data_IF_698319336427
#
_entry.id   IF_698319336427
#
_cell.length_a   1.000
_cell.length_b   1.000
_cell.length_c   1.000
_cell.angle_alpha   90.00
_cell.angle_beta   90.00
_cell.angle_gamma   90.00
#
_symmetry.space_group_name_H-M   'P 1'
#
loop_
_entity.id
_entity.type
_entity.pdbx_description
1 polymer ?
#
# COMPACT_ATOMS: atom_id res chain seq x y z
N UNK A 1 -0.95 -2.63 -29.27
CA UNK A 1 -1.80 -3.14 -28.82
C UNK A 1 -3.09 -1.55 -27.98
N UNK A 2 -3.97 -1.70 -27.72
CA UNK A 2 -5.01 -0.42 -27.34
C UNK A 2 -5.13 -1.24 -25.46
N UNK A 3 -4.90 -0.85 -24.69
CA UNK A 3 -5.27 -1.07 -23.43
C UNK A 3 -5.60 -0.30 -22.52
N UNK A 4 -6.77 -0.20 -21.77
CA UNK A 4 -7.25 0.40 -21.00
C UNK A 4 -6.97 0.31 -19.22
N UNK A 5 -6.30 1.44 -18.96
CA UNK A 5 -6.17 1.30 -17.16
C UNK A 5 -7.20 2.14 -16.84
N UNK A 6 -8.10 1.82 -15.95
CA UNK A 6 -9.28 2.14 -14.67
C UNK A 6 -8.58 2.36 -13.45
N UNK A 7 -8.87 3.95 -13.01
CA UNK A 7 -8.37 4.64 -12.24
C UNK A 7 -6.78 4.97 -12.11
N UNK A 8 -6.38 5.94 -11.81
CA UNK A 8 -5.21 7.12 -11.94
C UNK A 8 -4.95 7.10 -10.49
N UNK A 9 -4.72 5.87 -9.29
CA UNK A 9 -3.95 5.67 -8.42
C UNK A 9 -2.66 5.53 -8.67
N UNK A 10 -1.57 5.48 -7.65
CA UNK A 10 -0.61 5.20 -7.83
C UNK A 10 0.09 3.89 -8.66
N UNK A 11 -0.88 2.44 -8.52
CA UNK A 11 -1.06 1.58 -9.06
C UNK A 11 -1.37 1.50 -10.84
N UNK A 12 -2.43 1.96 -10.88
CA UNK A 12 -3.03 2.22 -12.44
C UNK A 12 -1.93 3.56 -12.86
N UNK A 13 -1.34 4.32 -12.13
CA UNK A 13 -0.63 5.19 -12.97
C UNK A 13 1.03 4.53 -13.54
N UNK A 14 1.31 3.60 -12.58
CA UNK A 14 3.25 2.54 -12.92
C UNK A 14 2.36 2.08 -13.56
N UNK A 15 1.08 0.87 -14.08
CA UNK A 15 0.96 0.41 -15.10
C UNK A 15 0.65 1.35 -16.23
N UNK A 16 -0.14 2.16 -16.28
CA UNK A 16 0.13 2.67 -17.56
C UNK A 16 1.68 3.41 -18.27
N UNK A 17 2.51 3.59 -17.16
CA UNK A 17 4.15 3.73 -17.20
C UNK A 17 4.48 2.82 -17.79
N UNK A 18 4.43 1.75 -17.36
CA UNK A 18 5.07 0.40 -17.89
C UNK A 18 4.73 -0.15 -19.28
N UNK A 19 3.13 0.02 -19.68
CA UNK A 19 2.84 -0.21 -21.03
C UNK A 19 3.13 0.96 -21.64
N UNK A 20 3.56 2.04 -21.47
CA UNK A 20 3.45 3.49 -22.75
C UNK A 20 5.20 2.98 -22.85
N UNK A 21 5.85 2.54 -21.46
CA UNK A 21 7.39 2.42 -22.05
C UNK A 21 7.79 0.81 -23.39
N UNK A 22 6.81 0.19 -23.08
CA UNK A 22 6.65 -0.96 -24.20
C UNK A 22 5.69 -0.71 -25.59
N UNK A 23 5.63 0.31 -25.88
CA UNK A 23 5.19 0.91 -26.65
C UNK A 23 3.52 0.87 -27.21
N UNK A 24 2.52 0.91 -25.59
CA UNK A 24 1.02 -0.33 -26.16
C UNK A 24 0.55 1.38 -25.79
N UNK A 25 -0.81 1.45 -26.68
CA UNK A 25 -1.68 2.53 -26.76
C UNK A 25 -2.69 2.38 -25.34
N UNK A 26 -2.40 3.46 -24.38
CA UNK A 26 -3.04 3.70 -23.19
C UNK A 26 -4.15 4.41 -23.09
N UNK A 27 -5.44 3.94 -22.81
CA UNK A 27 -6.54 4.80 -22.34
C UNK A 27 -6.26 4.87 -20.65
N UNK A 28 -6.11 5.78 -19.89
CA UNK A 28 -6.21 5.79 -18.13
C UNK A 28 -7.47 6.68 -18.03
N UNK A 29 -8.42 5.96 -17.36
CA UNK A 29 -9.52 6.73 -16.71
C UNK A 29 -9.61 6.56 -15.50
N UNK A 30 -9.75 7.91 -15.40
CA UNK A 30 -10.28 7.94 -13.26
C UNK A 30 -11.67 8.93 -13.81
N UNK A 31 -12.35 8.82 -12.27
CA UNK A 31 -13.67 8.97 -12.20
C UNK A 31 -13.55 10.18 -11.49
N UNK A 32 -11.90 11.14 -10.66
CA UNK A 32 -11.83 11.79 -9.94
C UNK A 32 -11.42 13.49 -11.44
N UNK A 33 -11.24 14.23 -10.81
CA UNK A 33 -10.86 15.76 -11.86
C UNK A 33 -9.28 15.62 -11.67
N UNK A 34 -8.23 14.64 -10.34
CA UNK A 34 -7.19 14.96 -10.73
C UNK A 34 -6.34 13.23 -10.28
N UNK A 35 -5.40 12.95 -11.19
CA UNK A 35 -4.63 11.59 -9.95
C UNK A 35 -4.74 11.66 -8.48
N UNK A 36 -4.81 10.36 -8.34
CA UNK A 36 -4.39 10.17 -6.73
C UNK A 36 -5.17 10.81 -5.68
N UNK A 37 -6.49 10.80 -5.65
CA UNK A 37 -7.26 11.71 -5.23
C UNK A 37 -7.51 10.88 -3.74
N UNK A 38 -7.60 9.71 -3.80
CA UNK A 38 -8.12 8.29 -2.92
C UNK A 38 -7.12 8.17 -2.22
N UNK A 39 -6.82 6.78 -2.25
CA UNK A 39 -5.99 5.82 -1.19
C UNK A 39 -4.40 6.03 -1.57
N UNK A 40 -4.09 6.71 -2.55
CA UNK A 40 -3.04 6.98 -2.84
C UNK A 40 -2.97 8.27 -2.24
N UNK A 41 -3.11 9.18 -2.00
CA UNK A 41 -2.80 10.83 -1.77
C UNK A 41 -2.59 10.70 -0.05
N UNK A 42 -2.95 10.18 0.60
CA UNK A 42 -2.68 9.59 2.29
C UNK A 42 -1.91 8.48 2.30
N UNK A 43 -1.02 8.02 1.46
CA UNK A 43 -0.15 6.24 1.78
C UNK A 43 1.04 6.72 2.88
N UNK A 44 1.11 5.72 3.68
CA UNK A 44 2.27 5.48 4.59
C UNK A 44 3.48 5.25 4.38
N UNK A 45 3.52 5.52 2.27
CA UNK A 45 4.96 5.67 2.07
C UNK A 45 5.76 4.63 2.60
N UNK A 46 5.75 3.53 3.08
CA UNK A 46 6.48 2.52 2.94
C UNK A 46 6.07 1.89 1.71
N UNK A 47 7.34 1.30 1.53
CA UNK A 47 8.31 0.70 0.23
C UNK A 47 8.22 -1.00 -0.30
N UNK A 48 9.27 -0.75 1.26
CA UNK A 48 10.11 -2.24 1.78
C UNK A 48 8.99 -3.22 2.19
N UNK A 49 9.94 -4.56 2.58
CA UNK A 49 8.52 -6.32 2.56
C UNK A 49 8.69 -5.89 4.14
N UNK A 50 8.92 -4.98 4.90
CA UNK A 50 8.53 -4.93 6.13
C UNK A 50 6.72 -4.99 6.02
N UNK A 51 6.17 -3.90 4.89
CA UNK A 51 4.84 -3.88 4.96
C UNK A 51 4.27 -5.15 4.61
N UNK A 52 4.90 -6.44 3.77
CA UNK A 52 4.23 -7.73 3.71
C UNK A 52 4.30 -8.41 4.92
N UNK A 53 5.24 -8.51 5.99
CA UNK A 53 4.84 -8.82 7.27
C UNK A 53 3.84 -7.99 8.29
N UNK A 54 4.11 -6.37 8.04
CA UNK A 54 2.81 -6.38 9.08
C UNK A 54 1.68 -6.41 8.54
N UNK A 55 1.38 -6.84 7.20
CA UNK A 55 -0.30 -6.92 6.92
C UNK A 55 -0.40 -8.18 6.49
N UNK A 56 0.32 -8.91 6.31
CA UNK A 56 0.40 -10.52 5.79
C UNK A 56 0.56 -11.55 7.29
N UNK A 57 1.28 -11.26 7.65
CA UNK A 57 1.92 -12.22 8.83
C UNK A 57 0.55 -12.93 9.73
N UNK A 58 1.17 -14.10 10.18
CA UNK A 58 -0.03 -14.99 10.83
C UNK A 58 -0.66 -14.22 12.29
N UNK A 59 -2.11 -14.40 12.60
CA UNK A 59 -2.29 -13.95 13.88
C UNK A 59 -1.98 -14.79 14.82
N UNK A 60 -1.31 -14.36 15.95
CA UNK A 60 -0.78 -14.85 17.10
C UNK A 60 -2.15 -15.44 17.97
N UNK A 61 -2.60 -16.57 18.13
CA UNK A 61 -2.81 -17.65 18.86
C UNK A 61 -4.45 -16.97 18.68
N UNK A 62 -5.10 -17.70 19.73
CA UNK A 62 -6.49 -17.03 19.66
C UNK A 62 -6.95 -15.46 20.03
N UNK A 63 -5.50 -14.76 20.62
CA UNK A 63 -5.64 -13.65 21.18
C UNK A 63 -5.62 -12.71 19.50
N UNK A 64 -5.12 -13.22 18.52
CA UNK A 64 -5.16 -12.42 17.61
C UNK A 64 -6.50 -12.42 16.66
N UNK A 65 -7.02 -13.40 16.67
CA UNK A 65 -8.62 -13.07 16.40
C UNK A 65 -9.10 -12.34 17.09
N UNK A 66 -8.92 -12.05 18.53
CA UNK A 66 -10.03 -11.70 19.43
C UNK A 66 -9.63 -9.91 19.22
N UNK A 67 -8.01 -9.65 19.05
CA UNK A 67 -7.92 -8.46 18.51
C UNK A 67 -8.57 -7.59 17.47
N UNK A 68 -8.72 -8.57 16.45
CA UNK A 68 -9.51 -8.19 15.26
C UNK A 68 -10.88 -7.60 15.28
N UNK A 69 -11.44 -8.74 16.36
CA UNK A 69 -12.77 -8.17 16.42
C UNK A 69 -12.99 -7.28 18.00
N UNK A 70 -11.64 -7.04 18.54
CA UNK A 70 -11.65 -6.22 19.89
C UNK A 70 -11.39 -4.70 19.21
N UNK A 71 -10.86 -4.40 17.95
CA UNK A 71 -10.18 -3.57 17.25
C UNK A 71 -11.47 -3.29 16.15
N UNK A 72 -12.13 -3.91 15.65
CA UNK A 72 -13.65 -4.09 15.44
C UNK A 72 -14.55 -3.74 16.34
N UNK A 73 -14.41 -3.47 17.40
CA UNK A 73 -15.51 -3.17 18.30
C UNK A 73 -16.02 -1.43 18.44
N UNK A 74 -14.84 -1.16 17.35
CA UNK A 74 -15.26 0.52 16.97
C UNK A 74 -15.95 0.45 15.36
N UNK A 75 -16.17 -0.81 14.60
CA UNK A 75 -16.76 -0.65 13.60
C UNK A 75 -18.62 -1.50 14.41
N UNK A 76 -19.23 -0.57 14.87
CA UNK A 76 -20.75 -0.60 15.15
C UNK A 76 -20.98 -1.64 14.76
N UNK A 77 -22.07 -2.54 15.57
CA UNK A 77 -22.65 -3.95 16.01
C UNK A 77 -23.47 -4.47 14.55
N UNK A 78 -23.72 -3.41 13.67
CA UNK A 78 -23.90 -3.93 11.85
C UNK A 78 -22.70 -4.67 10.92
N UNK A 79 -22.53 -5.85 11.88
CA UNK A 79 -21.11 -6.93 10.93
C UNK A 79 -21.98 -7.34 9.80
N UNK A 80 -21.87 -6.98 7.85
CA UNK A 80 -22.44 -7.20 7.40
C UNK A 80 -22.26 -8.81 6.72
N UNK A 81 -22.78 -9.87 6.30
CA UNK A 81 -22.15 -11.09 5.35
C UNK A 81 -21.01 -10.78 4.55
N UNK A 82 -20.78 -9.86 3.61
CA UNK A 82 -20.07 -9.28 3.40
C UNK A 82 -18.59 -9.46 3.89
N UNK A 83 -18.80 -8.98 5.23
CA UNK A 83 -17.41 -8.36 6.34
C UNK A 83 -17.16 -9.81 6.98
N UNK A 84 -18.29 -10.70 6.93
CA UNK A 84 -18.02 -12.02 7.43
C UNK A 84 -17.37 -12.71 7.05
N UNK A 85 -17.53 -13.22 5.37
CA UNK A 85 -16.69 -13.33 4.30
C UNK A 85 -15.29 -12.87 4.06
N UNK A 86 -15.06 -11.86 4.44
CA UNK A 86 -13.87 -11.16 3.99
C UNK A 86 -13.27 -11.42 5.46
N UNK A 87 -13.67 -11.28 6.79
CA UNK A 87 -12.99 -11.64 7.91
C UNK A 87 -12.33 -13.52 7.84
N UNK A 88 -13.12 -14.13 7.60
CA UNK A 88 -12.80 -15.66 7.44
C UNK A 88 -11.43 -15.63 6.29
N UNK A 89 -12.12 -15.16 4.93
CA UNK A 89 -10.56 -15.19 4.19
C UNK A 89 -9.26 -15.18 4.46
N UNK A 90 -9.98 -13.60 5.50
CA UNK A 90 -8.31 -13.10 5.58
C UNK A 90 -7.68 -14.05 6.68
N UNK A 91 -8.74 -14.64 7.77
CA UNK A 91 -8.14 -15.61 8.86
C UNK A 91 -7.64 -16.83 7.75
N UNK A 92 -7.40 -17.43 6.89
CA UNK A 92 -7.81 -18.37 6.42
C UNK A 92 -6.37 -17.63 5.35
N UNK A 93 -6.57 -16.78 4.66
CA UNK A 93 -4.55 -16.57 4.41
C UNK A 93 -3.69 -15.98 5.50
N UNK A 94 -4.02 -15.49 6.30
CA UNK A 94 -3.08 -15.66 7.34
C UNK A 94 -2.73 -16.98 8.39
N UNK A 95 -3.56 -17.46 7.84
CA UNK A 95 -2.89 -18.95 8.51
C UNK A 95 -1.67 -19.75 8.42
N UNK A 96 -1.18 -20.49 9.75
CA UNK A 96 0.60 -20.29 9.65
C UNK A 96 0.60 -21.08 8.20
N UNK A 97 0.19 -22.06 7.93
CA UNK A 97 0.59 -22.91 7.32
C UNK A 97 0.69 -22.20 5.32
N UNK A 98 -0.40 -21.28 5.44
CA UNK A 98 -0.72 -20.71 3.98
C UNK A 98 0.35 -19.61 4.01
N UNK A 99 0.69 -18.91 5.39
CA UNK A 99 1.70 -18.06 5.21
C UNK A 99 3.10 -18.56 5.06
N UNK A 100 3.32 -19.45 5.84
CA UNK A 100 4.47 -20.64 5.38
C UNK A 100 4.97 -20.55 3.55
N UNK A 101 3.80 -21.07 2.64
CA UNK A 101 3.91 -21.62 1.58
C UNK A 101 4.18 -20.08 0.46
N UNK A 102 3.39 -19.32 0.81
CA UNK A 102 3.40 -17.77 0.22
C UNK A 102 4.40 -16.70 0.69
N UNK A 103 5.44 -16.95 1.39
CA UNK A 103 6.22 -16.16 2.35
C UNK A 103 6.91 -15.67 1.60
N UNK A 104 7.67 -16.42 1.22
CA UNK A 104 9.05 -16.48 -0.07
C UNK A 104 8.27 -16.05 -0.98
N UNK A 105 7.34 -16.03 -2.19
CA UNK A 105 7.16 -15.16 -3.43
C UNK A 105 6.74 -14.28 -2.67
N UNK A 106 5.91 -13.65 -1.78
CA UNK A 106 5.18 -12.57 -1.66
C UNK A 106 6.46 -11.78 -0.86
N UNK A 107 7.77 -11.86 -0.27
CA UNK A 107 8.86 -10.97 -0.08
C UNK A 107 9.91 -10.52 -1.32
N UNK A 108 10.13 -11.99 -1.73
CA UNK A 108 10.65 -12.00 -3.15
C UNK A 108 9.90 -10.85 -4.44
N UNK A 109 8.73 -11.06 -4.96
CA UNK A 109 7.87 -10.01 -4.93
C UNK A 109 8.03 -8.43 -4.46
N UNK A 110 7.82 -8.41 -3.18
CA UNK A 110 7.88 -6.91 -2.44
C UNK A 110 9.50 -6.40 -2.91
N UNK A 111 10.79 -7.39 -2.83
CA UNK A 111 11.66 -6.54 -3.39
C UNK A 111 12.19 -6.30 -4.60
N UNK A 112 10.98 -7.22 -5.43
CA UNK A 112 11.32 -6.83 -6.98
C UNK A 112 11.02 -5.50 -7.13
N UNK A 113 9.29 -5.72 -6.32
CA UNK A 113 9.03 -4.18 -6.56
C UNK A 113 9.94 -2.61 -5.99
N UNK A 114 10.26 -3.12 -5.16
CA UNK A 114 11.45 -1.65 -4.35
C UNK A 114 12.35 -1.74 -5.62
N UNK A 115 13.20 -2.63 -5.98
CA UNK A 115 14.46 -2.35 -6.99
C UNK A 115 13.89 -1.95 -8.23
N UNK A 116 12.00 -2.17 -8.58
CA UNK A 116 11.99 -1.45 -10.07
C UNK A 116 11.75 0.02 -9.42
N UNK A 117 11.15 0.37 -8.40
CA UNK A 117 10.87 1.65 -8.37
C UNK A 117 12.00 2.58 -7.71
N UNK A 118 13.72 2.03 -7.58
CA UNK A 118 14.52 2.64 -7.53
C UNK A 118 15.44 2.58 -9.03
N UNK A 119 14.98 1.39 -9.62
CA UNK A 119 15.33 1.82 -10.87
C UNK A 119 14.98 2.76 -11.71
N UNK A 120 13.28 2.82 -11.92
CA UNK A 120 12.67 3.77 -12.24
C UNK A 120 12.82 5.38 -11.86
N UNK A 121 12.99 5.48 -10.53
CA UNK A 121 13.70 6.43 -10.08
C UNK A 121 14.90 7.19 -10.46
N UNK A 122 15.45 6.26 -10.39
CA UNK A 122 17.05 6.86 -11.01
C UNK A 122 16.79 6.97 -12.67
N UNK A 123 16.07 6.27 -13.37
CA UNK A 123 16.07 6.39 -14.83
C UNK A 123 15.51 7.72 -15.58
N UNK A 124 14.52 7.90 -14.63
CA UNK A 124 13.42 9.21 -15.23
C UNK A 124 14.10 10.64 -14.19
N UNK A 125 14.85 10.18 -13.23
CA UNK A 125 15.33 11.59 -12.36
C UNK A 125 14.55 12.09 -11.24
N UNK A 126 13.88 10.98 -10.65
CA UNK A 126 12.69 11.29 -9.78
C UNK A 126 13.32 11.33 -8.44
N UNK A 127 12.43 12.37 -7.44
CA UNK A 127 12.66 12.65 -6.49
C UNK A 127 11.60 12.69 -5.30
N UNK A 128 11.49 11.77 -4.34
CA UNK A 128 9.43 11.60 -3.92
C UNK A 128 10.19 11.69 -2.45
N UNK A 129 10.95 12.31 -2.07
CA UNK A 129 11.05 12.22 -0.10
C UNK A 129 11.92 10.75 0.29
N UNK A 130 12.30 10.00 -0.50
CA UNK A 130 12.73 8.79 -0.26
C UNK A 130 13.82 8.69 0.66
N UNK A 131 13.83 7.89 2.08
CA UNK A 131 14.38 7.66 2.80
C UNK A 131 14.67 5.99 3.18
N UNK A 132 15.69 5.70 3.58
CA UNK A 132 16.41 4.71 3.85
C UNK A 132 16.41 4.48 5.85
N UNK A 133 16.04 3.05 6.00
CA UNK A 133 16.16 3.29 7.44
C UNK A 133 14.43 3.43 7.72
N UNK A 134 14.03 2.33 8.94
CA UNK A 134 13.25 2.41 9.61
C UNK A 134 13.31 1.87 11.02
N UNK A 135 12.90 2.93 12.00
CA UNK A 135 13.01 2.57 13.01
C UNK A 135 11.20 2.06 13.72
N UNK A 136 11.40 1.10 14.16
CA UNK A 136 10.27 0.31 14.93
C UNK A 136 10.55 0.71 16.27
N UNK A 137 9.74 1.44 16.81
CA UNK A 137 9.65 2.35 18.15
C UNK A 137 8.82 1.58 19.38
N UNK A 138 9.46 1.03 20.29
CA UNK A 138 8.64 0.55 21.50
C UNK A 138 8.71 1.01 22.78
N UNK A 139 7.03 1.44 23.11
CA UNK A 139 7.05 1.89 23.86
C UNK A 139 6.03 0.86 25.57
N UNK A 140 5.81 -0.18 24.95
CA UNK A 140 5.10 -1.16 25.59
C UNK A 140 6.58 -2.35 26.34
N UNK A 141 6.62 -2.50 27.51
CA UNK A 141 7.42 -3.80 27.55
C UNK A 141 7.10 -5.35 27.16
N UNK A 142 5.79 -5.65 27.05
CA UNK A 142 5.54 -6.91 26.37
C UNK A 142 5.54 -6.68 24.72
N UNK A 143 5.29 -5.76 24.18
CA UNK A 143 5.87 -5.75 22.73
C UNK A 143 7.42 -5.75 22.43
N UNK A 144 8.04 -5.11 23.36
CA UNK A 144 9.50 -5.30 23.33
C UNK A 144 9.74 -6.52 23.47
N UNK A 145 9.58 -6.79 24.23
CA UNK A 145 9.52 -8.77 25.01
C UNK A 145 9.11 -10.09 23.45
N UNK A 146 8.14 -9.55 23.19
CA UNK A 146 7.50 -10.46 21.85
C UNK A 146 7.88 -10.23 20.81
N UNK A 147 8.51 -8.81 20.45
CA UNK A 147 9.29 -8.56 18.82
C UNK A 147 10.90 -9.18 19.41
N UNK A 148 11.25 -9.04 20.42
CA UNK A 148 12.50 -9.90 20.54
C UNK A 148 12.66 -11.43 20.64
N UNK A 149 11.80 -11.67 21.16
CA UNK A 149 11.64 -13.38 20.86
C UNK A 149 11.09 -13.80 19.47
N UNK A 150 10.62 -12.85 18.47
CA UNK A 150 10.49 -13.20 17.25
C UNK A 150 11.47 -12.95 15.67
N UNK A 151 12.17 -12.17 16.65
CA UNK A 151 13.42 -11.68 15.25
C UNK A 151 14.38 -12.14 15.94
N UNK A 152 14.83 -13.48 16.69
CA UNK A 152 16.05 -14.45 16.46
C UNK A 152 16.27 -14.75 15.02
N UNK A 153 15.27 -14.28 13.93
CA UNK A 153 15.88 -14.35 13.01
C UNK A 153 15.54 -13.60 11.93
N UNK A 154 15.20 -12.34 12.49
CA UNK A 154 15.45 -11.42 11.49
C UNK A 154 16.52 -9.99 11.19
N UNK A 155 16.46 -9.48 10.49
CA UNK A 155 18.01 -8.65 10.09
C UNK A 155 17.81 -7.19 10.80
N UNK A 156 17.67 -7.11 11.44
CA UNK A 156 16.66 -5.59 12.72
C UNK A 156 18.33 -5.72 13.46
N UNK A 157 18.82 -4.47 13.72
CA UNK A 157 19.38 -4.14 15.07
C UNK A 157 18.77 -3.53 15.96
N UNK A 158 18.90 -4.38 17.23
CA UNK A 158 18.09 -3.92 18.24
C UNK A 158 19.15 -2.92 18.92
N UNK A 159 18.32 -1.26 19.34
CA UNK A 159 19.26 -0.17 19.69
C UNK A 159 18.46 0.34 20.92
N UNK A 160 19.10 0.26 21.74
CA UNK A 160 18.82 1.57 23.18
C UNK A 160 18.40 2.78 22.77
N UNK A 161 17.54 3.12 23.95
CA UNK A 161 16.70 4.53 23.99
C UNK A 161 17.88 5.57 23.41
N UNK A 162 19.19 5.62 24.16
CA UNK A 162 20.24 6.28 23.46
C UNK A 162 20.84 6.02 22.61
N UNK A 163 20.86 5.05 21.61
CA UNK A 163 21.56 4.28 20.27
C UNK A 163 20.60 5.08 19.65
N UNK A 164 19.17 4.79 19.92
CA UNK A 164 18.42 5.09 18.56
C UNK A 164 18.05 6.84 18.25
N UNK A 165 18.56 7.48 19.84
CA UNK A 165 18.48 8.78 19.77
C UNK A 165 19.53 9.34 19.07
N UNK A 166 20.80 8.84 18.62
CA UNK A 166 21.99 9.27 18.16
C UNK A 166 21.43 9.07 16.47
N UNK A 167 20.79 8.27 16.57
CA UNK A 167 20.41 7.48 14.49
C UNK A 167 19.40 8.36 14.38
N UNK A 168 18.31 8.89 15.13
CA UNK A 168 17.25 9.85 14.88
C UNK A 168 16.98 10.74 16.21
N UNK A 169 17.86 11.76 16.22
CA UNK A 169 17.26 13.27 17.34
C UNK A 169 15.30 13.33 17.69
N UNK A 170 14.83 12.85 16.63
CA UNK A 170 13.68 13.49 17.42
C UNK A 170 13.51 12.00 18.56
N UNK A 171 13.66 11.10 18.73
CA UNK A 171 13.26 10.24 19.31
C UNK A 171 13.72 10.45 20.53
N UNK A 172 14.75 11.66 21.16
CA UNK A 172 14.80 12.52 22.36
C UNK A 172 13.52 12.82 22.73
N UNK A 173 12.48 13.27 22.04
CA UNK A 173 10.99 13.87 22.56
C UNK A 173 10.24 12.75 22.81
N UNK A 174 10.07 11.80 22.20
CA UNK A 174 9.34 10.30 23.04
C UNK A 174 9.44 10.28 24.19
N UNK A 175 7.99 10.46 24.88
CA UNK A 175 7.44 10.69 26.39
C UNK A 175 8.02 9.04 26.96
N UNK A 176 8.26 8.67 28.22
CA UNK A 176 8.56 7.40 28.84
C UNK A 176 6.90 6.77 28.66
N UNK A 177 7.13 5.17 28.96
CA UNK A 177 8.40 4.03 29.04
C UNK A 177 8.82 4.07 27.35
N UNK A 178 9.93 4.56 26.53
CA UNK A 178 10.83 4.49 26.12
C UNK A 178 11.82 3.49 26.15
N UNK A 179 11.53 2.40 25.25
CA UNK A 179 12.36 0.97 25.57
C UNK A 179 13.49 1.05 25.03
N UNK A 180 13.48 1.38 23.55
CA UNK A 180 14.09 1.37 22.78
C UNK A 180 13.87 0.93 20.92
N UNK A 181 14.57 0.76 20.01
CA UNK A 181 14.11 0.47 18.74
C UNK A 181 15.03 -1.01 17.87
N UNK A 182 14.05 -1.36 17.13
CA UNK A 182 14.67 -1.88 16.27
C UNK A 182 14.76 -1.60 14.95
N UNK A 183 15.97 -1.36 14.55
CA UNK A 183 16.02 -0.77 13.50
C UNK A 183 16.09 -1.75 11.65
N UNK A 184 16.34 -1.24 10.69
CA UNK A 184 15.97 -1.82 9.76
C UNK A 184 16.09 -0.67 8.80
N UNK A 185 17.58 -1.16 8.39
CA UNK A 185 18.32 0.05 7.69
C UNK A 185 18.34 -0.29 5.96
N UNK A 186 17.69 -1.67 5.35
CA UNK A 186 17.45 -1.64 4.26
C UNK A 186 16.07 -1.52 3.83
N UNK A 187 15.05 -1.03 4.72
CA UNK A 187 13.43 -0.52 4.68
C UNK A 187 13.59 0.64 4.23
N UNK A 188 12.97 1.17 2.67
CA UNK A 188 12.73 2.15 2.02
C UNK A 188 11.42 2.78 2.59
N UNK A 189 11.38 4.02 2.16
CA UNK A 189 10.02 4.66 2.77
C UNK A 189 10.01 5.80 1.56
N UNK A 190 8.64 6.76 1.30
CA UNK A 190 9.29 7.74 0.58
C UNK A 190 7.62 8.38 0.33
N UNK A 191 7.47 9.36 -0.09
CA UNK A 191 6.44 9.86 -0.60
C UNK A 191 5.48 9.42 -1.94
N UNK A 192 4.75 8.44 -1.63
CA UNK A 192 4.43 7.75 -2.69
C UNK A 192 3.01 8.62 -3.91
N UNK A 193 2.60 9.71 -3.11
CA UNK A 193 1.66 10.33 -4.03
C UNK A 193 2.77 11.37 -5.05
N UNK A 194 4.04 11.84 -4.61
CA UNK A 194 4.76 12.96 -5.15
C UNK A 194 5.44 11.82 -6.85
N UNK A 195 5.83 10.43 -6.05
CA UNK A 195 6.12 9.57 -7.05
C UNK A 195 4.98 9.57 -7.82
N UNK A 196 4.65 8.97 -7.99
CA UNK A 196 3.04 8.89 -8.82
C UNK A 196 2.72 10.41 -9.49
N UNK A 197 3.12 11.42 -9.07
CA UNK A 197 2.64 12.81 -9.88
C UNK A 197 3.46 12.85 -10.85
N UNK A 198 4.84 12.37 -10.66
CA UNK A 198 5.81 12.94 -11.36
C UNK A 198 6.27 11.87 -12.45
N UNK A 199 5.81 10.65 -11.89
CA UNK A 199 5.56 9.49 -13.19
C UNK A 199 4.47 10.06 -13.86
N UNK A 200 3.35 10.68 -13.52
CA UNK A 200 2.15 10.68 -14.05
C UNK A 200 2.53 12.07 -15.27
N UNK A 201 3.53 13.44 -14.88
CA UNK A 201 3.77 13.83 -15.64
C UNK A 201 4.72 13.46 -16.90
N UNK A 202 5.44 12.32 -16.72
CA UNK A 202 6.47 11.43 -17.94
C UNK A 202 5.32 11.40 -18.51
N UNK A 203 4.08 10.38 -18.00
CA UNK A 203 3.15 9.65 -19.18
C UNK A 203 2.43 10.72 -19.36
N UNK A 204 1.69 11.93 -19.39
CA UNK A 204 1.44 13.03 -20.04
C UNK A 204 2.22 13.48 -21.32
N UNK A 205 3.89 13.20 -21.30
CA UNK A 205 4.27 13.73 -22.23
C UNK A 205 4.23 12.79 -23.31
N UNK A 206 3.66 11.78 -23.56
CA UNK A 206 3.85 10.24 -24.55
C UNK A 206 2.37 10.78 -25.53
N UNK A 207 2.97 10.50 -25.93
CA UNK A 207 1.83 10.59 -27.65
C UNK A 207 0.86 9.61 -27.56
N UNK A 208 1.08 8.20 -27.14
CA UNK A 208 0.29 7.22 -26.69
C UNK A 208 -0.71 6.91 -25.72
N UNK A 209 -0.51 8.13 -25.02
CA UNK A 209 -1.74 8.12 -24.08
C UNK A 209 -2.80 8.85 -23.85
N UNK A 210 -4.24 8.58 -23.70
CA UNK A 210 -4.88 9.28 -23.61
C UNK A 210 -5.83 9.33 -22.10
N UNK A 211 -6.13 10.37 -21.44
CA UNK A 211 -6.47 10.79 -20.16
C UNK A 211 -7.81 10.93 -20.38
N UNK A 212 -8.35 10.48 -19.29
CA UNK A 212 -10.12 10.76 -19.34
C UNK A 212 -10.72 10.86 -17.73
N UNK A 213 -10.08 12.01 -17.41
CA UNK A 213 -10.68 12.43 -16.12
C UNK A 213 -12.27 12.31 -15.83
N UNK A 214 -12.73 12.61 -14.78
CA UNK A 214 -14.18 12.74 -14.33
C UNK A 214 -15.10 12.02 -15.94
N UNK A 215 -14.75 10.39 -15.53
CA UNK A 215 -15.11 9.67 -16.30
C UNK A 215 -15.06 8.08 -15.27
N UNK A 216 -16.36 8.02 -15.10
CA UNK A 216 -16.89 6.67 -14.53
C UNK A 216 -16.88 5.77 -15.40
N UNK A 217 -16.00 4.55 -14.56
CA UNK A 217 -16.01 2.90 -15.53
C UNK A 217 -17.43 2.77 -14.77
N UNK A 218 -18.47 2.06 -15.27
CA UNK A 218 -19.53 1.23 -14.55
C UNK A 218 -19.52 -0.06 -14.97
N UNK A 219 -19.28 -0.33 -15.98
CA UNK A 219 -19.00 -2.00 -16.35
C UNK A 219 -17.65 -2.53 -17.26
N UNK A 220 -18.03 -3.71 -17.75
CA UNK A 220 -17.17 -4.03 -18.46
C UNK A 220 -17.59 -4.84 -20.11
N UNK A 221 -17.15 -5.02 -20.76
CA UNK A 221 -17.71 -5.37 -22.14
C UNK A 221 -16.83 -6.74 -22.48
N UNK A 222 -17.98 -7.70 -22.82
CA UNK A 222 -17.11 -9.04 -23.49
C UNK A 222 -17.47 -9.48 -24.10
N UNK A 223 -16.92 -10.09 -25.12
CA UNK A 223 -16.91 -10.83 -26.71
C UNK A 223 -17.75 -12.20 -25.85
N UNK A 224 -18.39 -12.96 -27.50
CA UNK A 224 -18.89 -14.32 -27.36
C UNK A 224 -18.11 -15.20 -26.32
N UNK A 225 -16.88 -15.02 -26.47
CA UNK A 225 -15.89 -16.30 -25.45
C UNK A 225 -15.50 -15.60 -23.94
N UNK A 226 -16.67 -14.44 -23.61
CA UNK A 226 -16.15 -14.07 -22.12
C UNK A 226 -14.88 -13.68 -22.18
N UNK A 227 -14.66 -13.09 -23.36
CA UNK A 227 -12.87 -12.28 -23.36
C UNK A 227 -13.39 -10.31 -23.26
N UNK A 228 -12.69 -9.89 -21.96
CA UNK A 228 -12.38 -8.42 -21.90
C UNK A 228 -12.25 -7.43 -23.29
N UNK A 229 -13.09 -7.23 -23.65
CA UNK A 229 -13.09 -6.46 -25.25
C UNK A 229 -13.07 -4.61 -24.61
N UNK A 230 -13.48 -3.76 -23.64
CA UNK A 230 -13.33 -2.72 -23.32
C UNK A 230 -14.30 -2.82 -22.45
N UNK A 231 -14.62 -1.20 -21.72
CA UNK A 231 -15.25 -0.17 -21.06
C UNK A 231 -16.60 0.11 -21.26
N UNK A 232 -17.43 -0.08 -20.20
CA UNK A 232 -18.76 1.04 -20.38
C UNK A 232 -18.51 1.94 -19.25
N UNK A 233 -18.60 3.60 -19.87
CA UNK A 233 -18.76 4.39 -18.56
C UNK A 233 -19.84 5.56 -18.83
N UNK A 234 -19.80 6.72 -18.10
CA UNK A 234 -20.68 7.56 -18.22
C UNK A 234 -21.05 8.06 -19.62
N UNK A 235 -19.73 8.55 -19.88
CA UNK A 235 -19.79 8.92 -21.16
C UNK A 235 -19.29 7.82 -22.31
N UNK A 236 -20.20 6.96 -22.69
CA UNK A 236 -20.15 5.67 -23.54
C UNK A 236 -19.34 4.89 -23.58
N UNK A 237 -19.36 3.85 -24.35
CA UNK A 237 -18.51 2.53 -24.51
C UNK A 237 -16.82 2.49 -25.65
N UNK A 238 -16.12 1.98 -24.94
CA UNK A 238 -14.39 2.10 -25.34
C UNK A 238 -14.23 0.85 -25.67
N UNK A 239 -13.86 0.41 -26.40
CA UNK A 239 -12.90 -0.64 -27.25
C UNK A 239 -11.61 -0.69 -26.44
N UNK A 240 -11.27 -1.85 -26.64
CA UNK A 240 -10.11 -1.82 -26.37
C UNK A 240 -9.46 -3.74 -26.21
N UNK A 241 -7.95 -3.95 -26.20
CA UNK A 241 -7.61 -5.58 -27.01
C UNK A 241 -7.50 -5.86 -25.33
N UNK A 242 -7.25 -5.21 -24.10
CA UNK A 242 -7.20 -5.32 -22.37
C UNK A 242 -7.76 -4.30 -21.67
N UNK A 243 -8.28 -4.35 -20.51
CA UNK A 243 -8.71 -3.96 -19.66
C UNK A 243 -7.87 -4.37 -17.83
N UNK A 244 -7.25 -3.12 -17.90
CA UNK A 244 -6.80 -3.65 -16.50
C UNK A 244 -7.23 -2.17 -15.05
N UNK A 245 -7.66 -3.08 -14.14
CA UNK A 245 -8.24 -2.70 -12.77
C UNK A 245 -7.19 -2.44 -11.98
N UNK A 246 -7.36 -0.94 -11.61
CA UNK A 246 -6.97 -0.42 -10.55
C UNK A 246 -7.59 0.48 -9.99
N UNK A 247 -9.09 0.20 -9.71
CA UNK A 247 -9.88 0.76 -9.09
C UNK A 247 -10.08 0.95 -7.46
N UNK A 248 -9.27 0.19 -6.66
CA UNK A 248 -9.54 -0.59 -5.62
C UNK A 248 -10.80 -1.17 -5.18
N UNK A 249 -11.21 -0.48 -4.61
CA UNK A 249 -12.56 -1.44 -3.66
C UNK A 249 -14.07 -1.06 -5.04
N UNK A 250 -13.42 0.04 -5.90
CA UNK A 250 -14.48 -0.19 -7.53
C UNK A 250 -13.84 -1.03 -8.34
N UNK A 251 -13.13 -1.92 -8.31
CA UNK A 251 -12.80 -3.21 -9.13
C UNK A 251 -14.25 -4.03 -8.80
N UNK A 252 -14.92 -4.49 -7.28
CA UNK A 252 -15.31 -5.44 -7.09
C UNK A 252 -17.03 -5.01 -7.94
N UNK A 253 -17.53 -3.98 -7.93
CA UNK A 253 -18.48 -3.75 -8.25
C UNK A 253 -18.33 -4.46 -9.67
N UNK A 254 -17.30 -4.51 -10.84
CA UNK A 254 -17.19 -3.93 -11.74
C UNK A 254 -16.81 -5.81 -12.38
N UNK A 255 -16.39 -6.40 -10.85
CA UNK A 255 -16.59 -8.12 -11.78
C UNK A 255 -17.83 -8.30 -10.76
N UNK A 256 -18.81 -8.51 -10.25
CA UNK A 256 -20.01 -8.42 -10.18
C UNK A 256 -20.29 -9.76 -11.12
N UNK A 257 -20.93 -10.83 -10.79
CA UNK A 257 -21.06 -12.11 -11.42
C UNK A 257 -20.13 -12.67 -12.45
N UNK A 258 -18.86 -12.05 -12.02
CA UNK A 258 -17.32 -13.01 -12.62
C UNK A 258 -16.49 -13.82 -12.03
N UNK A 259 -16.14 -12.42 -10.58
CA UNK A 259 -15.29 -13.35 -9.39
C UNK A 259 -16.13 -12.37 -8.06
N UNK A 260 -16.12 -12.97 -7.47
CA UNK A 260 -15.89 -12.98 -5.91
C UNK A 260 -15.00 -12.54 -4.95
N UNK A 261 -15.01 -11.12 -5.01
CA UNK A 261 -13.52 -10.46 -4.58
C UNK A 261 -14.16 -10.45 -2.43
N UNK A 262 -13.30 -11.14 -2.24
CA UNK A 262 -13.34 -10.71 -0.46
C UNK A 262 -12.58 -9.81 -0.14
N UNK A 263 -13.30 -8.63 -0.09
CA UNK A 263 -12.70 -7.40 -0.21
C UNK A 263 -13.67 -6.68 0.86
N UNK A 264 -12.93 -5.60 1.99
CA UNK A 264 -13.99 -4.75 3.24
C UNK A 264 -12.80 -3.41 3.04
N UNK A 265 -13.41 -2.04 3.50
CA UNK A 265 -12.95 -0.90 3.00
C UNK A 265 -12.33 -1.28 4.81
N UNK A 266 -10.91 -0.32 4.88
CA UNK A 266 -10.40 0.01 6.14
C UNK A 266 -10.28 1.68 5.58
N UNK A 267 -10.65 2.65 6.74
CA UNK A 267 -10.67 3.86 6.89
C UNK A 267 -9.27 3.77 7.81
N UNK A 268 -8.41 4.79 6.83
CA UNK A 268 -6.56 5.32 8.02
C UNK A 268 -6.94 6.81 7.81
N UNK A 269 -6.18 7.56 8.75
CA UNK A 269 -6.19 8.77 9.31
C UNK A 269 -4.68 9.08 8.67
N UNK A 270 -4.66 10.33 7.93
CA UNK A 270 -3.62 10.43 7.41
C UNK A 270 -3.20 12.36 7.90
N UNK A 271 -2.19 12.61 8.13
CA UNK A 271 -1.89 13.78 9.17
C UNK A 271 -0.97 14.52 8.48
N UNK A 272 -1.04 15.57 7.65
CA UNK A 272 0.50 16.34 7.49
C UNK A 272 0.75 17.54 8.17
N UNK A 273 1.56 17.62 8.56
CA UNK A 273 1.70 18.90 9.34
C UNK A 273 3.32 19.68 9.07
N UNK A 274 3.02 20.52 9.36
CA UNK A 274 4.28 22.07 8.52
C UNK A 274 5.10 21.98 9.57
N UNK A 275 6.32 21.73 9.75
CA UNK A 275 7.66 21.64 10.22
C UNK A 275 8.07 22.94 11.13
N UNK A 276 7.80 22.68 12.18
CA UNK A 276 8.22 24.11 13.15
C UNK A 276 10.14 23.89 13.08
N UNK A 277 10.64 25.55 12.80
CA UNK A 277 11.98 24.93 13.02
C UNK A 277 12.53 24.77 14.49
N UNK A 278 11.72 24.64 16.03
CA UNK A 278 12.04 24.33 16.76
C UNK A 278 11.85 23.19 17.03
N UNK A 279 11.47 22.26 16.43
CA UNK A 279 11.00 20.99 16.61
C UNK A 279 11.19 20.15 15.02
N UNK A 280 12.47 19.05 16.35
CA UNK A 280 13.32 18.35 15.04
C UNK A 280 12.22 17.42 13.90
N UNK A 281 12.28 17.45 13.31
CA UNK A 281 11.41 16.41 12.34
C UNK A 281 12.24 14.57 12.62
N UNK A 282 11.57 13.84 12.61
CA UNK A 282 12.06 12.45 12.30
C UNK A 282 13.22 12.64 10.98
N UNK A 283 14.06 12.10 11.14
CA UNK A 283 15.16 11.70 9.84
C UNK A 283 14.63 10.35 9.14
N UNK A 284 13.97 9.48 9.76
CA UNK A 284 13.52 7.85 9.23
C UNK A 284 11.82 8.00 9.91
N UNK A 285 11.63 6.76 8.82
CA UNK A 285 10.56 6.22 8.93
C UNK A 285 10.88 5.69 10.72
N UNK A 286 9.52 6.36 11.11
CA UNK A 286 8.94 5.55 12.93
C UNK A 286 7.65 5.29 12.46
N UNK A 287 8.11 3.82 13.19
CA UNK A 287 6.36 3.23 13.36
C UNK A 287 6.31 2.38 15.12
N UNK A 288 5.67 2.72 15.47
CA UNK A 288 5.42 3.19 17.28
C UNK A 288 4.69 1.91 17.15
N UNK A 289 4.74 0.86 18.04
CA UNK A 289 4.64 -0.83 18.37
C UNK A 289 3.49 -0.96 19.32
N UNK A 290 2.79 0.53 19.16
CA UNK A 290 1.41 0.70 20.36
C UNK A 290 0.28 -0.10 19.85
N UNK A 291 -0.42 -1.07 21.04
CA UNK A 291 -1.49 -2.05 20.51
C UNK A 291 -2.91 -0.97 20.03
N UNK A 292 -2.88 0.63 20.89
CA UNK A 292 -3.32 1.41 20.70
C UNK A 292 -3.27 2.32 19.53
N UNK A 293 -2.29 2.52 18.42
CA UNK A 293 -2.44 3.15 17.32
C UNK A 293 -3.03 2.77 16.08
N UNK A 294 -3.09 1.52 16.23
CA UNK A 294 -3.94 0.41 14.97
C UNK A 294 -4.77 0.28 15.28
#
# INVERSE_FOLDING_TARGET
>A
MHIIVVGAGVTGIACAHNFLKRGHNVTLIEKASTPNQECSFGMAGFMGPISVQMLCAPFKGKAGLASIFAKTRRLGWDVSIGQMKFLRALANARSADVWAANHDSLMTLARYSVGLTEFHARLEDLSFEQVYGLLRVFTNAQAWEEAHKEESEKPGEWLTREESSRIDPSLENVPDPFLGCSYLPQELSGNGCYYSKQIQAINVSQKNLTMMYHTEVTGLMFDENNKAVGVKTDKGEIASDAVVLCSNLGTKPLLEGKLDLPTMQLTGWAVTATIDPMNVPPLHTLIFDNKDLL
#
